data_IF_889081633481
#
_entry.id   IF_889081633481
#
_cell.length_a   1.000
_cell.length_b   1.000
_cell.length_c   1.000
_cell.angle_alpha   90.00
_cell.angle_beta   90.00
_cell.angle_gamma   90.00
#
_symmetry.space_group_name_H-M   'P 1'
#
loop_
_entity.id
_entity.type
_entity.pdbx_description
1 polymer ?
#
# COMPACT_ATOMS: atom_id res chain seq x y z
N UNK A 1 1.87 7.81 11.13
CA UNK A 1 2.10 6.70 10.23
C UNK A 1 2.50 5.08 10.90
N UNK A 2 3.71 5.69 11.16
CA UNK A 2 4.38 4.35 11.90
C UNK A 2 3.46 3.66 13.00
N UNK A 3 2.37 4.53 13.37
CA UNK A 3 2.10 4.02 15.00
C UNK A 3 1.53 2.51 14.69
N UNK A 4 1.04 1.90 13.50
CA UNK A 4 0.52 0.77 13.61
C UNK A 4 2.03 -0.33 13.42
N UNK A 5 3.36 0.26 12.93
CA UNK A 5 4.42 -0.60 12.51
C UNK A 5 4.60 -0.59 14.00
N UNK A 6 4.97 0.31 15.27
CA UNK A 6 5.22 0.27 16.60
C UNK A 6 4.31 -0.27 17.67
N UNK A 7 2.73 -0.38 17.35
CA UNK A 7 2.15 -1.47 17.88
C UNK A 7 2.51 -2.71 17.72
N UNK A 8 2.49 -2.98 16.25
CA UNK A 8 2.99 -4.38 16.19
C UNK A 8 4.36 -4.61 16.73
N UNK A 9 5.20 -4.12 16.44
CA UNK A 9 6.83 -3.81 17.09
C UNK A 9 6.65 -4.05 18.64
N UNK A 10 5.77 -3.63 19.26
CA UNK A 10 5.64 -3.28 20.68
C UNK A 10 5.29 -4.73 20.90
N UNK A 11 3.96 -5.22 20.74
CA UNK A 11 3.38 -6.91 20.68
C UNK A 11 4.33 -7.72 20.75
N UNK A 12 5.01 -7.81 19.56
CA UNK A 12 6.62 -8.53 19.35
C UNK A 12 7.56 -8.92 20.11
N UNK A 13 7.71 -7.73 20.83
CA UNK A 13 8.94 -7.27 21.74
C UNK A 13 8.67 -7.59 23.42
N UNK A 14 7.43 -7.74 23.34
CA UNK A 14 6.73 -8.28 24.64
C UNK A 14 6.65 -9.69 24.57
N UNK A 15 6.39 -10.59 23.58
CA UNK A 15 6.07 -12.07 23.27
C UNK A 15 7.61 -12.48 23.23
N UNK A 16 8.67 -11.88 22.52
CA UNK A 16 10.25 -12.20 22.50
C UNK A 16 10.81 -11.96 23.57
N UNK A 17 10.09 -11.16 24.86
CA UNK A 17 10.59 -10.88 26.29
C UNK A 17 10.53 -12.54 26.93
N UNK A 18 9.63 -12.96 27.06
CA UNK A 18 9.18 -14.02 27.47
C UNK A 18 10.09 -15.29 26.80
N UNK A 19 11.00 -15.29 25.85
CA UNK A 19 11.91 -16.32 25.40
C UNK A 19 12.87 -16.79 26.38
N UNK A 20 12.81 -18.54 26.31
CA UNK A 20 14.03 -18.58 26.64
C UNK A 20 14.42 -20.03 25.96
N UNK A 21 16.01 -20.75 26.33
CA UNK A 21 16.48 -21.87 25.70
C UNK A 21 15.36 -23.40 25.58
N UNK A 22 15.41 -23.57 24.31
CA UNK A 22 14.14 -24.60 23.81
C UNK A 22 13.42 -23.90 23.68
N UNK A 23 12.83 -22.68 23.74
CA UNK A 23 11.84 -22.20 23.13
C UNK A 23 11.65 -21.96 21.71
N UNK A 24 10.54 -21.81 20.68
CA UNK A 24 10.68 -21.36 19.32
C UNK A 24 11.11 -20.02 19.38
N UNK A 25 12.20 -19.60 18.15
CA UNK A 25 12.90 -18.55 18.06
C UNK A 25 11.62 -17.72 17.18
N UNK A 26 11.24 -17.84 16.59
CA UNK A 26 10.09 -16.91 15.56
C UNK A 26 9.73 -16.00 16.02
N UNK A 27 9.07 -15.86 17.43
CA UNK A 27 8.74 -14.16 17.70
C UNK A 27 10.14 -13.61 18.20
N UNK A 28 11.24 -13.61 18.56
CA UNK A 28 12.08 -12.72 18.87
C UNK A 28 12.74 -12.91 17.29
N UNK A 29 12.91 -13.60 16.26
CA UNK A 29 13.23 -12.95 15.01
C UNK A 29 12.38 -11.79 14.33
N UNK A 30 10.93 -12.42 14.47
CA UNK A 30 9.91 -11.07 13.99
C UNK A 30 10.07 -10.21 14.46
N UNK A 31 10.20 -9.80 16.32
CA UNK A 31 10.31 -9.20 16.65
C UNK A 31 11.97 -8.22 16.40
N UNK A 32 12.87 -8.36 15.97
CA UNK A 32 13.92 -8.58 14.96
C UNK A 32 14.21 -8.13 13.60
N UNK A 33 13.44 -8.37 13.21
CA UNK A 33 13.18 -8.08 11.63
C UNK A 33 12.22 -6.88 11.72
N UNK A 34 11.39 -6.33 12.14
CA UNK A 34 10.38 -4.97 12.41
C UNK A 34 11.39 -4.05 12.78
N UNK A 35 12.57 -4.31 13.51
CA UNK A 35 13.45 -3.50 14.17
C UNK A 35 13.98 -2.64 12.90
N UNK A 36 14.25 -3.08 12.03
CA UNK A 36 14.80 -2.90 10.75
C UNK A 36 13.83 -1.82 10.21
N UNK A 37 12.59 -2.39 9.68
CA UNK A 37 11.45 -1.07 9.61
C UNK A 37 11.34 -0.07 10.45
N UNK A 38 11.52 -0.09 11.51
CA UNK A 38 11.48 1.16 12.19
C UNK A 38 12.22 1.97 12.73
N UNK A 39 13.73 1.61 12.11
CA UNK A 39 15.03 2.45 11.82
C UNK A 39 15.01 3.02 10.49
N UNK A 40 14.33 2.14 9.81
CA UNK A 40 14.46 2.71 8.01
C UNK A 40 13.37 3.89 8.26
N UNK A 41 12.09 4.10 8.81
CA UNK A 41 11.09 4.73 9.27
C UNK A 41 11.52 5.84 10.04
N UNK A 42 12.44 5.88 10.62
CA UNK A 42 12.70 6.77 11.84
C UNK A 42 12.12 6.92 12.84
N UNK A 43 11.19 5.93 13.25
CA UNK A 43 10.49 5.66 14.40
C UNK A 43 10.87 4.79 15.48
N UNK A 44 11.46 4.05 15.49
CA UNK A 44 12.60 3.57 16.57
C UNK A 44 12.98 4.12 17.57
N UNK A 45 13.55 5.61 17.54
CA UNK A 45 13.75 6.11 18.73
C UNK A 45 12.43 6.43 19.62
N UNK A 46 11.86 6.74 19.14
CA UNK A 46 10.05 6.78 19.63
C UNK A 46 9.37 5.78 20.82
N UNK A 47 9.77 4.37 20.27
CA UNK A 47 9.61 3.25 20.67
C UNK A 47 10.39 3.21 22.56
N UNK A 48 10.17 2.51 23.59
CA UNK A 48 10.66 2.21 25.08
C UNK A 48 11.99 1.79 25.13
N UNK A 49 12.81 2.79 25.52
CA UNK A 49 14.04 2.26 25.47
C UNK A 49 14.29 1.10 26.18
N UNK A 50 13.35 0.82 27.13
CA UNK A 50 13.36 -0.50 28.02
C UNK A 50 13.39 -1.44 26.79
N UNK A 51 12.27 -1.53 26.42
CA UNK A 51 11.81 -2.60 25.35
C UNK A 51 12.72 -2.73 24.50
N UNK A 52 13.54 -1.77 23.75
CA UNK A 52 14.41 -2.11 22.95
C UNK A 52 15.52 -2.87 23.56
N UNK A 53 16.46 -2.24 24.95
CA UNK A 53 17.41 -2.43 25.81
C UNK A 53 16.86 -4.28 25.86
N UNK A 54 15.84 -4.71 26.38
CA UNK A 54 15.45 -5.70 26.91
C UNK A 54 15.24 -7.10 25.58
N UNK A 55 14.70 -6.22 24.40
CA UNK A 55 14.41 -6.87 23.04
C UNK A 55 16.05 -6.90 22.53
N UNK A 56 17.26 -6.37 22.77
CA UNK A 56 18.93 -6.60 21.91
C UNK A 56 19.32 -7.43 23.05
N UNK A 57 18.98 -7.77 24.32
CA UNK A 57 19.67 -8.94 25.24
C UNK A 57 18.91 -10.01 25.09
N UNK A 58 17.69 -10.29 24.84
CA UNK A 58 16.75 -11.23 24.40
C UNK A 58 17.73 -11.93 22.82
N UNK A 59 17.74 -10.73 21.88
CA UNK A 59 17.98 -11.24 20.45
C UNK A 59 19.47 -11.43 20.50
N UNK A 60 20.39 -10.80 21.40
CA UNK A 60 21.48 -11.60 21.24
C UNK A 60 21.67 -13.22 21.83
N UNK A 61 21.19 -13.17 23.16
CA UNK A 61 20.93 -14.55 23.00
C UNK A 61 20.39 -15.26 22.40
N UNK A 62 19.41 -15.30 21.99
CA UNK A 62 18.40 -16.18 21.11
C UNK A 62 19.50 -16.55 19.94
N UNK A 63 19.99 -15.08 19.49
CA UNK A 63 20.78 -15.54 18.24
C UNK A 63 21.97 -16.60 18.02
N UNK A 64 22.59 -16.85 19.46
CA UNK A 64 23.53 -17.56 19.66
C UNK A 64 23.35 -18.89 19.81
N UNK A 65 21.94 -19.35 19.94
CA UNK A 65 21.79 -20.64 20.16
C UNK A 65 20.80 -21.70 18.68
N UNK A 66 20.27 -20.10 17.83
CA UNK A 66 19.48 -20.66 16.85
C UNK A 66 20.76 -21.11 15.65
N UNK A 67 21.71 -21.04 15.22
CA UNK A 67 22.96 -21.40 14.47
C UNK A 67 22.71 -23.16 14.76
N UNK A 68 22.58 -23.38 15.55
CA UNK A 68 22.64 -24.60 16.30
C UNK A 68 21.28 -25.53 15.57
N UNK A 69 20.35 -25.47 15.16
CA UNK A 69 18.89 -25.95 14.46
C UNK A 69 19.32 -26.23 13.21
N UNK A 70 19.31 -27.21 13.03
CA UNK A 70 19.20 -28.11 11.48
C UNK A 70 17.33 -28.31 11.22
N UNK A 71 17.52 -27.80 10.12
CA UNK A 71 15.83 -28.35 9.44
C UNK A 71 15.95 -29.43 8.21
N UNK A 72 14.78 -30.09 8.02
CA UNK A 72 15.50 -31.69 7.53
C UNK A 72 14.42 -30.85 6.28
N UNK A 73 13.80 -29.79 6.16
CA UNK A 73 13.20 -29.02 4.66
C UNK A 73 14.57 -28.23 4.27
N UNK A 74 14.88 -28.20 3.15
CA UNK A 74 15.93 -27.16 2.32
C UNK A 74 14.98 -25.89 2.12
N UNK A 75 13.65 -25.44 2.12
CA UNK A 75 13.08 -24.23 2.14
C UNK A 75 12.97 -23.97 3.54
N UNK A 76 13.16 -24.28 4.49
CA UNK A 76 12.53 -24.21 5.88
C UNK A 76 14.01 -23.59 6.11
N UNK A 77 15.41 -24.47 5.80
CA UNK A 77 16.56 -23.91 5.94
C UNK A 77 16.87 -22.70 5.28
N UNK A 78 16.67 -22.32 4.08
CA UNK A 78 16.38 -20.99 3.41
C UNK A 78 15.84 -19.91 4.20
N UNK A 79 14.60 -20.47 4.71
CA UNK A 79 13.92 -19.65 4.98
C UNK A 79 14.05 -18.78 6.41
N UNK A 80 14.69 -19.86 7.56
CA UNK A 80 15.48 -19.71 8.19
C UNK A 80 16.86 -18.85 7.96
N UNK A 81 17.36 -19.10 7.24
CA UNK A 81 18.63 -17.98 7.12
C UNK A 81 18.36 -16.61 6.33
N UNK A 82 17.10 -16.59 5.78
CA UNK A 82 17.22 -15.72 5.51
C UNK A 82 16.45 -14.18 6.71
N UNK A 83 15.62 -15.26 7.53
CA UNK A 83 15.18 -14.72 8.76
C UNK A 83 16.02 -14.58 9.73
N UNK A 84 17.31 -15.11 10.20
CA UNK A 84 18.50 -15.12 10.61
C UNK A 84 19.18 -13.55 10.22
N UNK A 85 18.88 -13.66 8.74
CA UNK A 85 20.36 -12.48 8.40
C UNK A 85 19.52 -10.89 8.58
N UNK A 86 17.80 -11.12 8.38
CA UNK A 86 17.36 -9.90 8.98
C UNK A 86 17.38 -9.34 10.23
N UNK A 87 17.35 -10.52 10.97
CA UNK A 87 17.23 -10.16 12.71
C UNK A 87 18.35 -9.90 13.37
N UNK A 88 19.95 -10.25 12.46
CA UNK A 88 20.89 -9.74 12.82
C UNK A 88 21.04 -8.22 12.29
N UNK A 89 20.61 -7.95 11.28
CA UNK A 89 20.13 -6.53 10.89
C UNK A 89 19.41 -5.76 12.07
N UNK A 90 18.39 -6.42 12.24
CA UNK A 90 17.43 -5.99 13.23
C UNK A 90 18.57 -5.58 14.59
N UNK A 91 18.94 -6.66 15.19
CA UNK A 91 20.04 -6.23 16.29
C UNK A 91 21.08 -4.81 16.03
N UNK A 92 21.42 -4.78 14.94
CA UNK A 92 22.45 -3.19 14.35
C UNK A 92 21.99 -2.20 14.67
N UNK A 93 20.58 -2.12 14.16
CA UNK A 93 19.56 -1.03 14.56
C UNK A 93 19.47 -0.74 15.66
N UNK A 94 19.15 -2.13 16.71
CA UNK A 94 18.94 -1.70 18.63
C UNK A 94 19.88 -1.27 18.70
N UNK A 95 20.98 -1.78 18.26
CA UNK A 95 22.42 -1.19 18.60
C UNK A 95 23.06 0.57 18.27
N UNK A 96 22.01 1.26 17.17
CA UNK A 96 22.68 2.01 16.67
C UNK A 96 23.58 2.19 15.68
N UNK A 97 23.59 0.48 14.99
CA UNK A 97 24.83 0.10 14.27
C UNK A 97 24.28 0.11 12.56
N UNK A 98 25.55 0.30 11.83
CA UNK A 98 25.05 0.66 10.60
C UNK A 98 24.46 -1.06 10.08
N UNK A 99 23.86 -1.27 9.03
CA UNK A 99 23.36 -2.66 8.65
C UNK A 99 24.55 -3.50 7.80
N UNK A 100 24.65 -4.40 7.93
CA UNK A 100 25.28 -5.51 6.46
C UNK A 100 25.43 -4.74 5.42
N UNK A 101 26.41 -4.29 4.27
CA UNK A 101 26.36 -3.75 3.11
C UNK A 101 26.30 -4.65 2.10
N UNK A 102 26.57 -6.29 2.49
CA UNK A 102 26.77 -7.07 1.63
C UNK A 102 25.40 -8.18 1.07
N UNK A 103 24.60 -7.89 2.25
CA UNK A 103 23.35 -8.29 1.92
C UNK A 103 22.21 -8.06 1.29
N UNK A 104 22.21 -6.88 0.99
CA UNK A 104 20.95 -6.09 0.59
C UNK A 104 20.55 -6.94 -0.73
N UNK A 105 19.08 -7.00 -1.50
CA UNK A 105 18.60 -7.28 -2.52
C UNK A 105 18.72 -6.12 -3.24
N UNK A 106 19.27 -6.25 -4.80
CA UNK A 106 19.43 -5.38 -5.66
C UNK A 106 18.23 -5.02 -6.57
N UNK A 107 17.22 -5.91 -5.73
CA UNK A 107 15.96 -5.10 -6.87
C UNK A 107 15.44 -3.58 -5.75
N UNK A 108 15.12 -2.81 -6.48
CA UNK A 108 14.33 -1.54 -6.05
C UNK A 108 12.66 -1.89 -5.55
N UNK A 109 12.62 -1.59 -4.50
CA UNK A 109 11.47 -1.45 -3.77
C UNK A 109 10.73 -0.21 -4.36
N UNK A 110 9.18 -1.12 -4.73
CA UNK A 110 7.87 -0.29 -5.65
C UNK A 110 7.26 0.73 -4.41
N UNK A 111 6.44 2.07 -5.02
CA UNK A 111 6.38 2.78 -4.36
C UNK A 111 5.04 2.16 -3.72
N UNK A 112 4.16 0.92 -4.13
CA UNK A 112 2.97 0.06 -3.17
C UNK A 112 3.84 -0.47 -2.04
N UNK A 113 5.28 -0.99 -2.41
CA UNK A 113 5.90 -1.33 -0.99
C UNK A 113 6.46 -0.65 0.24
N UNK A 114 6.36 1.11 -0.22
CA UNK A 114 6.74 1.89 0.65
C UNK A 114 5.60 2.19 1.14
N UNK A 115 4.48 2.03 0.42
CA UNK A 115 3.06 2.50 1.02
C UNK A 115 2.41 1.27 1.81
N UNK A 116 2.71 -0.13 1.80
CA UNK A 116 2.41 -1.51 2.56
C UNK A 116 3.45 -1.47 4.04
N UNK A 117 4.56 -1.04 3.57
CA UNK A 117 5.32 -1.08 4.84
C UNK A 117 4.96 0.17 6.12
N UNK A 118 4.73 1.39 5.65
CA UNK A 118 3.77 2.70 6.36
C UNK A 118 2.81 2.14 7.03
N UNK A 119 1.76 1.31 6.35
CA UNK A 119 0.32 0.93 7.11
C UNK A 119 1.10 -0.20 8.15
N UNK A 120 2.00 -1.06 8.02
CA UNK A 120 1.83 -2.01 9.10
C UNK A 120 1.83 -3.12 9.02
N UNK A 121 1.17 -3.39 7.68
CA UNK A 121 0.19 -4.30 6.83
C UNK A 121 0.72 -5.45 6.20
N UNK A 122 2.41 -5.41 6.37
CA UNK A 122 3.48 -6.62 5.98
C UNK A 122 3.94 -7.35 7.02
N UNK A 123 4.09 -8.76 6.91
CA UNK A 123 4.54 -9.53 7.65
C UNK A 123 5.84 -8.71 8.23
N UNK A 124 6.91 -8.92 9.17
CA UNK A 124 7.65 -8.84 9.67
C UNK A 124 8.87 -9.05 8.91
N UNK A 125 9.26 -10.33 8.33
CA UNK A 125 10.53 -10.26 7.70
C UNK A 125 10.16 -9.64 6.03
N UNK A 126 8.76 -9.75 5.30
CA UNK A 126 8.72 -9.04 4.22
C UNK A 126 8.92 -7.07 4.60
N UNK A 127 8.40 -6.50 5.72
CA UNK A 127 8.67 -5.15 6.25
C UNK A 127 10.56 -4.91 6.37
N UNK A 128 10.74 -6.17 7.27
CA UNK A 128 12.44 -5.82 7.09
C UNK A 128 13.26 -6.08 5.61
N UNK A 129 12.52 -6.81 4.85
CA UNK A 129 12.99 -6.73 3.45
C UNK A 129 12.83 -5.99 2.45
N UNK A 130 12.01 -5.01 2.62
CA UNK A 130 11.41 -4.05 1.64
C UNK A 130 12.60 -3.04 2.55
N UNK A 131 12.58 -2.95 3.85
CA UNK A 131 13.33 -1.78 4.43
C UNK A 131 14.88 -1.90 4.03
N UNK A 132 15.62 -3.00 3.90
CA UNK A 132 16.64 -3.81 3.32
C UNK A 132 17.02 -3.01 1.98
N UNK A 133 16.38 -3.35 1.10
CA UNK A 133 15.96 -2.53 0.05
C UNK A 133 16.18 -0.75 -0.27
N UNK A 134 15.57 -0.39 0.94
CA UNK A 134 15.48 1.16 0.77
C UNK A 134 16.31 1.98 1.16
N UNK A 135 17.11 0.64 2.30
CA UNK A 135 18.61 1.40 2.76
C UNK A 135 19.79 1.13 1.55
N UNK A 136 19.72 0.45 0.80
CA UNK A 136 20.51 0.60 -0.55
C UNK A 136 20.21 1.50 -1.51
N UNK A 137 19.12 1.52 -1.69
CA UNK A 137 18.58 3.09 -2.78
C UNK A 137 18.54 4.17 -2.53
N UNK A 138 19.46 5.43 -3.12
CA UNK A 138 19.14 6.42 -2.69
C UNK A 138 17.77 6.81 -2.75
N UNK A 139 17.46 6.70 -4.16
CA UNK A 139 15.92 6.97 -4.58
C UNK A 139 15.01 6.42 -3.51
N UNK A 140 14.86 5.04 -3.07
CA UNK A 140 13.76 4.78 -2.42
C UNK A 140 13.77 4.98 -0.78
N UNK A 141 15.02 6.29 -0.57
CA UNK A 141 15.27 6.53 0.99
C UNK A 141 14.53 7.93 0.29
N UNK A 142 14.95 8.94 -0.73
CA UNK A 142 13.85 10.23 -1.29
C UNK A 142 12.32 9.95 -1.03
N UNK A 143 12.36 8.81 -1.37
CA UNK A 143 11.02 8.49 -1.91
C UNK A 143 10.08 8.17 -0.55
N UNK A 144 10.66 7.19 0.46
CA UNK A 144 10.43 7.23 1.68
C UNK A 144 9.99 8.58 2.47
N UNK A 145 11.63 9.35 2.08
CA UNK A 145 10.98 10.63 3.31
C UNK A 145 10.47 11.50 2.86
N UNK A 146 9.94 11.32 1.32
CA UNK A 146 8.93 12.57 0.79
C UNK A 146 7.21 12.02 1.63
N UNK A 147 6.93 10.53 1.58
CA UNK A 147 6.33 9.59 2.19
C UNK A 147 6.27 10.42 3.51
N UNK A 148 7.00 10.11 4.29
CA UNK A 148 7.24 10.51 5.93
C UNK A 148 6.51 11.75 5.88
N UNK A 149 7.14 12.84 5.40
CA UNK A 149 7.00 14.69 5.63
C UNK A 149 5.67 14.47 4.79
N UNK A 150 4.56 14.28 3.78
CA UNK A 150 3.88 14.21 3.38
C UNK A 150 2.38 13.53 4.56
N UNK A 151 2.73 12.75 5.23
CA UNK A 151 2.18 12.34 6.41
C UNK A 151 2.28 13.05 7.59
N UNK A 152 3.45 13.28 8.10
CA UNK A 152 3.44 14.36 9.30
C UNK A 152 3.00 15.93 9.62
N UNK A 153 1.55 16.06 9.78
CA UNK A 153 1.67 17.21 9.98
C UNK A 153 1.78 17.69 11.13
N UNK A 154 2.04 18.73 11.65
CA UNK A 154 1.92 19.71 12.92
C UNK A 154 0.83 19.50 14.16
N UNK A 155 0.04 19.17 13.74
CA UNK A 155 -1.26 19.33 15.14
C UNK A 155 -1.75 17.97 15.52
N UNK A 156 -0.93 17.46 15.35
CA UNK A 156 -1.74 16.12 16.05
C UNK A 156 -3.30 15.28 15.09
N UNK A 157 -3.48 15.81 14.79
CA UNK A 157 -4.39 16.22 13.72
C UNK A 157 -4.19 14.96 13.02
N UNK A 158 -4.15 13.82 12.61
CA UNK A 158 -4.18 13.40 11.14
C UNK A 158 -5.61 13.55 10.45
N UNK A 159 -5.06 14.40 9.68
CA UNK A 159 -5.81 14.71 8.38
C UNK A 159 -5.95 13.21 7.35
N UNK A 160 -6.99 12.45 7.47
CA UNK A 160 -6.68 11.25 6.73
C UNK A 160 -5.99 12.04 5.73
N UNK A 161 -5.03 11.00 4.80
CA UNK A 161 -4.93 11.08 3.51
C UNK A 161 -6.43 11.54 2.66
N UNK A 162 -6.53 12.93 2.61
CA UNK A 162 -7.59 13.26 1.72
C UNK A 162 -6.63 12.95 0.13
N UNK A 163 -6.28 11.79 0.09
CA UNK A 163 -7.00 11.02 -1.23
C UNK A 163 -8.57 12.32 -1.16
N UNK A 164 -8.68 12.44 -2.06
CA UNK A 164 -10.06 13.42 -2.50
C UNK A 164 -10.97 12.86 -2.90
N UNK A 165 -10.83 11.79 -1.72
CA UNK A 165 -12.85 12.43 -1.19
C UNK A 165 -12.95 13.79 -1.22
N UNK A 166 -13.03 14.41 -2.66
CA UNK A 166 -14.21 15.36 -2.33
C UNK A 166 -15.68 14.35 -2.39
N UNK A 167 -16.04 15.03 -1.78
CA UNK A 167 -17.74 14.10 -1.17
C UNK A 167 -18.03 13.91 -2.63
N UNK A 168 -17.91 12.46 -2.74
CA UNK A 168 -17.99 12.08 -4.21
C UNK A 168 -19.25 12.58 -4.68
N UNK A 169 -19.32 13.63 -5.67
CA UNK A 169 -20.36 14.20 -6.35
C UNK A 169 -21.36 13.14 -6.44
N UNK A 170 -22.63 13.75 -5.82
CA UNK A 170 -23.76 12.45 -5.16
C UNK A 170 -23.61 11.77 -6.61
N UNK A 171 -23.95 10.88 -7.20
CA UNK A 171 -24.35 10.03 -8.26
C UNK A 171 -25.73 11.05 -8.50
N UNK A 172 -25.93 11.44 -9.93
CA UNK A 172 -27.00 12.20 -10.19
C UNK A 172 -27.50 11.11 -10.33
N UNK A 173 -29.22 11.50 -10.40
CA UNK A 173 -30.29 10.34 -10.59
C UNK A 173 -30.33 10.02 -12.65
N UNK A 174 -30.78 9.27 -12.75
CA UNK A 174 -30.54 9.57 -14.72
C UNK A 174 -31.81 9.30 -14.70
N UNK A 175 -33.05 9.63 -13.85
CA UNK A 175 -34.46 9.95 -13.90
C UNK A 175 -34.20 11.41 -14.29
N UNK A 176 -33.14 12.56 -13.97
CA UNK A 176 -33.15 13.82 -14.63
C UNK A 176 -32.55 14.41 -15.65
N UNK A 177 -32.14 13.20 -16.20
CA UNK A 177 -30.92 13.19 -17.24
C UNK A 177 -32.05 12.31 -18.43
N UNK A 178 -31.27 13.04 -19.90
CA UNK A 178 -31.59 12.21 -21.17
C UNK A 178 -30.79 11.36 -21.18
N UNK A 179 -31.44 10.18 -21.86
CA UNK A 179 -30.24 8.89 -22.26
C UNK A 179 -29.75 9.22 -23.62
N UNK A 180 -28.64 9.20 -23.48
CA UNK A 180 -27.73 9.67 -25.25
C UNK A 180 -27.11 8.45 -25.73
N UNK A 181 -26.51 7.34 -25.12
CA UNK A 181 -25.64 6.73 -25.60
C UNK A 181 -26.11 5.20 -24.46
N UNK A 182 -26.31 3.82 -25.22
CA UNK A 182 -26.28 2.93 -24.40
C UNK A 182 -25.48 1.41 -25.13
N UNK A 183 -24.82 0.65 -24.14
CA UNK A 183 -23.80 -0.20 -24.56
C UNK A 183 -24.58 -1.70 -23.95
N UNK A 184 -24.89 -2.77 -24.73
CA UNK A 184 -25.54 -4.22 -24.27
C UNK A 184 -24.29 -4.95 -24.12
N UNK A 185 -24.98 -5.70 -23.38
CA UNK A 185 -24.06 -7.45 -23.43
C UNK A 185 -24.82 -7.83 -24.41
N UNK A 186 -24.14 -8.30 -25.14
CA UNK A 186 -24.25 -8.83 -26.23
C UNK A 186 -24.52 -10.39 -26.12
N UNK A 187 -24.53 -11.08 -25.20
CA UNK A 187 -24.98 -12.39 -24.86
C UNK A 187 -26.46 -12.35 -24.00
N UNK A 188 -26.77 -11.34 -23.32
CA UNK A 188 -28.31 -11.09 -22.98
C UNK A 188 -29.19 -9.88 -23.54
N UNK A 189 -28.65 -9.01 -24.27
CA UNK A 189 -29.05 -7.97 -25.02
C UNK A 189 -29.55 -6.80 -23.58
N UNK A 190 -29.31 -7.03 -22.09
CA UNK A 190 -28.92 -6.02 -21.72
C UNK A 190 -28.69 -4.71 -21.31
N UNK A 191 -28.85 -3.56 -21.12
CA UNK A 191 -27.96 -2.84 -20.78
C UNK A 191 -26.97 -3.01 -20.04
N UNK A 192 -25.40 -2.59 -20.38
CA UNK A 192 -24.44 -2.79 -19.89
C UNK A 192 -24.01 -1.80 -19.42
N UNK A 193 -23.95 -1.07 -20.13
CA UNK A 193 -23.56 0.59 -20.03
C UNK A 193 -24.96 1.65 -20.58
N UNK A 194 -24.92 2.65 -18.99
CA UNK A 194 -25.96 3.98 -19.74
C UNK A 194 -25.61 4.68 -19.68
N UNK A 195 -25.28 6.26 -20.82
CA UNK A 195 -24.61 6.85 -21.07
C UNK A 195 -25.95 8.17 -20.83
N UNK A 196 -25.96 9.38 -19.94
CA UNK A 196 -27.12 9.97 -19.84
C UNK A 196 -26.39 11.51 -19.78
N UNK A 197 -26.86 12.95 -20.83
CA UNK A 197 -27.00 13.96 -20.53
C UNK A 197 -27.30 14.74 -19.55
N UNK A 198 -27.06 16.08 -19.17
CA UNK A 198 -27.88 17.12 -17.88
C UNK A 198 -27.89 18.01 -18.63
N UNK A 199 -28.92 18.88 -18.35
CA UNK A 199 -29.11 20.62 -18.56
C UNK A 199 -28.19 21.25 -18.45
N UNK A 200 -27.10 20.79 -17.35
CA UNK A 200 -25.72 21.44 -17.16
C UNK A 200 -24.37 21.22 -18.22
N UNK A 201 -24.73 20.72 -19.03
CA UNK A 201 -23.68 19.81 -20.09
C UNK A 201 -23.17 18.96 -19.13
N UNK A 202 -23.44 18.03 -18.24
CA UNK A 202 -22.82 17.09 -17.57
C UNK A 202 -23.25 15.99 -18.73
N UNK A 203 -22.52 15.36 -18.25
CA UNK A 203 -22.51 13.75 -18.72
C UNK A 203 -22.48 12.94 -17.81
N UNK A 204 -23.20 11.49 -16.96
CA UNK A 204 -22.81 10.60 -16.43
C UNK A 204 -23.17 9.41 -17.02
N UNK A 205 -22.12 8.29 -17.04
CA UNK A 205 -22.62 6.45 -16.99
C UNK A 205 -22.59 5.36 -16.29
N UNK A 206 -23.43 4.83 -16.15
CA UNK A 206 -23.92 4.13 -15.46
C UNK A 206 -24.00 2.91 -15.95
N UNK A 207 -22.96 1.49 -15.58
CA UNK A 207 -22.60 0.60 -15.94
C UNK A 207 -23.22 -0.61 -14.82
N UNK A 208 -23.58 -1.58 -14.99
CA UNK A 208 -24.53 -3.18 -14.62
C UNK A 208 -23.09 -3.67 -13.72
N UNK A 209 -22.07 -3.07 -13.80
CA UNK A 209 -20.75 -3.87 -12.88
C UNK A 209 -20.19 -3.00 -12.60
N UNK A 210 -19.41 -3.45 -11.37
CA UNK A 210 -18.01 -2.57 -10.70
C UNK A 210 -17.26 -2.37 -10.89
N UNK A 211 -17.19 -2.73 -12.77
CA UNK A 211 -16.09 -2.33 -13.27
C UNK A 211 -15.55 -0.88 -13.31
N UNK A 212 -14.14 -0.20 -13.40
CA UNK A 212 -14.39 1.01 -13.50
C UNK A 212 -14.57 1.89 -14.79
N UNK A 213 -15.41 2.82 -15.00
CA UNK A 213 -16.02 3.07 -15.96
C UNK A 213 -14.73 4.40 -16.60
N UNK A 214 -14.55 4.69 -17.80
CA UNK A 214 -13.51 5.29 -18.63
C UNK A 214 -14.18 6.11 -19.54
N UNK A 215 -14.48 7.61 -19.83
CA UNK A 215 -14.97 8.15 -21.16
C UNK A 215 -13.50 8.92 -21.44
N UNK A 216 -13.20 9.02 -22.76
CA UNK A 216 -12.06 9.76 -23.24
C UNK A 216 -12.82 10.10 -25.15
N UNK A 217 -12.52 11.37 -25.15
CA UNK A 217 -12.70 11.92 -25.98
C UNK A 217 -12.68 13.88 -26.14
N UNK A 218 -12.12 14.08 -26.88
CA UNK A 218 -12.01 15.57 -27.29
C UNK A 218 -12.68 16.33 -26.38
N UNK A 219 -12.45 17.37 -25.60
CA UNK A 219 -13.69 18.32 -24.87
C UNK A 219 -14.12 17.45 -23.50
N UNK A 220 -13.64 16.47 -23.27
CA UNK A 220 -14.04 16.06 -22.29
C UNK A 220 -13.49 16.19 -20.65
N UNK A 221 -14.03 16.41 -19.58
CA UNK A 221 -13.86 16.45 -18.38
C UNK A 221 -13.81 15.73 -17.56
N UNK A 222 -13.05 14.59 -16.88
CA UNK A 222 -13.49 14.08 -15.80
C UNK A 222 -13.75 14.47 -14.60
N UNK A 223 -14.58 14.37 -14.36
CA UNK A 223 -14.93 15.09 -12.71
C UNK A 223 -15.07 13.67 -11.94
N UNK A 224 -15.83 12.71 -11.59
CA UNK A 224 -15.85 11.79 -10.91
C UNK A 224 -15.93 10.63 -11.53
N UNK A 225 -14.90 9.08 -10.99
CA UNK A 225 -15.14 8.06 -11.12
C UNK A 225 -15.38 7.04 -9.93
N UNK A 226 -16.32 6.33 -10.28
CA UNK A 226 -16.48 5.50 -8.88
C UNK A 226 -16.74 4.17 -9.99
N UNK A 227 -16.67 2.62 -9.30
CA UNK A 227 -17.49 1.49 -9.66
C UNK A 227 -18.32 1.92 -10.23
N UNK A 228 -18.64 1.49 -11.49
CA UNK A 228 -20.14 1.30 -12.53
C UNK A 228 -20.18 2.53 -12.56
N UNK A 229 -19.74 3.42 -12.44
CA UNK A 229 -19.90 4.73 -12.49
C UNK A 229 -18.68 6.15 -12.58
N UNK A 230 -19.15 6.89 -13.64
CA UNK A 230 -18.19 8.12 -14.54
C UNK A 230 -19.07 9.28 -14.70
N UNK A 231 -18.59 10.09 -14.05
CA UNK A 231 -19.57 11.65 -14.44
C UNK A 231 -18.15 13.09 -15.00
N UNK A 232 -18.61 13.34 -15.80
CA UNK A 232 -17.94 14.62 -16.19
C UNK A 232 -18.61 15.72 -17.47
N UNK A 233 -17.70 16.65 -17.95
CA UNK A 233 -18.34 17.62 -18.12
C UNK A 233 -18.03 17.46 -19.45
N UNK A 234 -18.96 17.87 -20.87
CA UNK A 234 -18.64 18.06 -22.15
C UNK A 234 -18.19 19.79 -22.94
N UNK A 235 -17.62 20.05 -23.31
CA UNK A 235 -17.17 21.43 -23.88
C UNK A 235 -17.59 21.46 -25.30
N UNK A 236 -17.96 22.36 -25.57
CA UNK A 236 -18.52 22.76 -27.12
C UNK A 236 -19.91 21.92 -27.82
N UNK A 237 -20.22 22.42 -28.82
CA UNK A 237 -21.74 22.27 -28.94
C UNK A 237 -21.92 21.31 -29.88
N UNK A 238 -22.65 20.16 -30.39
CA UNK A 238 -22.72 19.04 -31.56
C UNK A 238 -21.95 17.79 -30.88
N UNK A 239 -22.20 17.02 -31.87
CA UNK A 239 -21.63 15.84 -31.78
C UNK A 239 -20.53 15.22 -31.18
N UNK A 240 -20.65 14.37 -30.00
CA UNK A 240 -18.97 14.13 -29.83
C UNK A 240 -18.95 12.48 -30.09
N UNK A 241 -17.84 12.64 -30.11
CA UNK A 241 -17.09 10.95 -30.50
C UNK A 241 -15.97 10.51 -29.03
N UNK A 242 -16.79 9.82 -28.41
CA UNK A 242 -16.49 9.40 -27.35
C UNK A 242 -15.75 7.97 -27.46
N UNK A 243 -14.63 7.32 -26.66
CA UNK A 243 -14.15 5.75 -25.97
C UNK A 243 -14.52 5.75 -24.95
N UNK A 244 -15.71 4.66 -24.97
CA UNK A 244 -16.36 4.45 -23.28
C UNK A 244 -15.17 3.49 -22.86
N UNK A 245 -14.70 3.73 -21.94
CA UNK A 245 -14.15 1.74 -21.69
C UNK A 245 -14.56 1.59 -20.19
N UNK A 246 -14.67 0.24 -20.33
CA UNK A 246 -15.53 -0.65 -18.95
C UNK A 246 -14.41 -1.35 -18.71
N UNK A 247 -13.18 -1.57 -17.55
CA UNK A 247 -12.15 -2.47 -17.27
C UNK A 247 -11.05 -1.81 -18.42
N UNK A 248 -11.24 -3.04 -18.57
CA UNK A 248 -10.27 -3.01 -20.25
C UNK A 248 -10.57 -2.98 -21.88
N UNK A 249 -11.90 -3.35 -21.70
CA UNK A 249 -12.47 -3.40 -22.66
C UNK A 249 -13.45 -2.00 -23.21
N UNK A 250 -13.11 -1.59 -24.71
CA UNK A 250 -13.15 -0.28 -25.07
C UNK A 250 -14.35 -0.51 -26.12
N UNK A 251 -15.54 0.80 -26.19
CA UNK A 251 -16.66 0.83 -27.19
C UNK A 251 -16.36 1.86 -27.55
N UNK A 252 -16.89 2.09 -29.06
CA UNK A 252 -17.39 3.82 -29.19
C UNK A 252 -18.09 4.37 -30.14
N UNK A 253 -18.51 5.80 -29.20
CA UNK A 253 -19.43 5.91 -28.71
C UNK A 253 -20.04 7.42 -29.57
N UNK A 254 -21.01 7.47 -30.20
CA UNK A 254 -21.61 8.64 -30.81
C UNK A 254 -22.38 9.44 -29.89
N UNK A 255 -22.54 10.37 -29.49
CA UNK A 255 -23.70 11.18 -28.21
C UNK A 255 -23.70 12.83 -28.88
N UNK A 256 -24.98 12.51 -29.56
CA UNK A 256 -25.41 14.04 -29.43
C UNK A 256 -26.29 14.78 -28.37
N UNK A 257 -25.43 15.73 -28.30
CA UNK A 257 -25.68 16.67 -27.13
C UNK A 257 -27.25 17.91 -27.24
#
# INVERSE_FOLDING_TARGET
MTDELQRAWEERARTAAAWREGDAIGPVLEALALSVALEVTGALPDTSRRAREDLRRVGQRALLHAGAERRDDEDEEEALRIALTLARDGLRALAGRAPDPEAAPRSEPSPRDVSRLLSGRLDPFEAASIARRIRASARAREELAWALRTSARPDGTRAPLVLAAADGEPMRDPASGRRVAQVEDARTGAARVEVYAFDDGQLAAYATTDAPLRLEGVGLRTTSMQPGYWSGHAEGEGELAIALFVGEERFDLHVER
#
